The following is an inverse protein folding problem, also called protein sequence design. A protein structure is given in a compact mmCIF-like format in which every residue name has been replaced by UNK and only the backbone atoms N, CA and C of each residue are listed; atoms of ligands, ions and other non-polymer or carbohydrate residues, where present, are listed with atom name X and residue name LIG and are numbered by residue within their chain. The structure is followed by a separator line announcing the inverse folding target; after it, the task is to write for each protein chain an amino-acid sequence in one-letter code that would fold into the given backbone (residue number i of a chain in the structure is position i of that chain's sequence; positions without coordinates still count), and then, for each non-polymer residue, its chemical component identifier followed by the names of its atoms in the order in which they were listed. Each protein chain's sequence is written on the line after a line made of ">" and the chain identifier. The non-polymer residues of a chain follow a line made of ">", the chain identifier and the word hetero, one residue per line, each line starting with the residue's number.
data_IF_898806242561
#
_entry.id   IF_898806242561
#
_cell.length_a   1.000
_cell.length_b   1.000
_cell.length_c   1.000
_cell.angle_alpha   90.00
_cell.angle_beta   90.00
_cell.angle_gamma   90.00
#
_symmetry.space_group_name_H-M   'P 1'
#
loop_
_entity.id
_entity.type
_entity.pdbx_description
1 polymer ?
#
# COMPACT_ATOMS: atom_id res chain seq x y z
N UNK A 1 20.88 -1.27 -7.10
CA UNK A 1 20.73 -1.79 -5.96
C UNK A 1 19.72 -0.89 -5.01
N UNK A 2 19.19 -2.01 -3.91
CA UNK A 2 18.18 -1.40 -3.46
C UNK A 2 18.65 -0.61 -2.63
N UNK A 3 18.36 0.65 -1.95
CA UNK A 3 19.10 1.13 -0.82
C UNK A 3 17.90 0.97 0.60
N UNK A 4 18.11 1.49 1.87
CA UNK A 4 17.55 1.21 2.71
C UNK A 4 16.66 2.46 2.89
N UNK A 5 17.11 3.53 2.09
CA UNK A 5 16.30 4.47 2.12
C UNK A 5 14.95 4.51 1.02
N UNK A 6 15.43 4.07 -0.63
CA UNK A 6 14.17 3.29 -1.27
C UNK A 6 13.11 2.70 -0.20
N UNK A 7 13.42 1.61 0.65
CA UNK A 7 12.65 1.05 1.14
C UNK A 7 11.98 1.49 1.99
N UNK A 8 12.25 2.35 2.81
CA UNK A 8 11.56 3.41 3.86
C UNK A 8 10.63 3.95 3.02
N UNK A 9 11.09 4.67 1.68
CA UNK A 9 9.89 5.46 0.53
C UNK A 9 8.65 4.98 0.47
N UNK A 10 8.84 3.39 0.10
CA UNK A 10 7.86 2.52 0.05
C UNK A 10 7.16 1.76 1.29
N UNK A 11 7.42 1.56 1.89
CA UNK A 11 7.20 1.08 3.39
C UNK A 11 6.52 2.27 4.16
N UNK A 12 6.45 3.76 4.16
CA UNK A 12 6.19 4.31 4.53
C UNK A 12 4.93 5.29 3.82
N UNK A 13 4.89 4.64 3.07
CA UNK A 13 4.06 4.89 2.02
C UNK A 13 2.53 3.72 2.03
N UNK A 14 3.12 2.30 2.39
CA UNK A 14 2.60 1.38 2.30
C UNK A 14 1.91 1.30 3.78
N UNK A 15 2.24 2.03 4.81
CA UNK A 15 1.44 1.77 6.19
C UNK A 15 0.28 2.82 6.28
N UNK A 16 0.86 4.04 5.54
CA UNK A 16 -0.15 5.21 5.26
C UNK A 16 -1.46 4.76 5.24
N UNK A 17 -1.03 3.68 3.75
CA UNK A 17 -2.53 3.08 3.09
C UNK A 17 -2.71 2.21 4.01
N UNK A 18 -2.26 1.54 4.83
CA UNK A 18 -2.69 0.08 5.96
C UNK A 18 -3.35 0.97 6.61
N UNK A 19 -3.04 2.07 6.93
CA UNK A 19 -3.73 3.04 8.28
C UNK A 19 -5.00 3.50 7.87
N UNK A 20 -4.96 3.88 6.59
CA UNK A 20 -6.63 4.40 5.75
C UNK A 20 -7.27 3.15 5.88
N UNK A 21 -6.65 2.11 5.27
CA UNK A 21 -7.47 0.79 5.20
C UNK A 21 -8.42 0.73 6.53
N UNK A 22 -7.67 0.41 8.37
CA UNK A 22 -7.64 0.32 9.02
C UNK A 22 -8.82 1.39 9.53
N UNK A 23 -8.94 2.57 9.34
CA UNK A 23 -10.08 3.50 9.71
C UNK A 23 -11.02 3.49 8.97
N UNK A 24 -11.33 2.78 7.75
CA UNK A 24 -12.34 2.37 7.17
C UNK A 24 -12.94 1.13 7.64
N UNK A 25 -12.75 0.68 8.46
CA UNK A 25 -12.63 -0.61 9.00
C UNK A 25 -12.36 -2.52 8.16
N UNK A 26 -11.48 -1.93 7.52
CA UNK A 26 -10.86 -2.85 6.68
C UNK A 26 -9.77 -3.58 6.99
N UNK A 27 -9.02 -4.37 6.19
CA UNK A 27 -7.87 -5.75 6.62
C UNK A 27 -6.89 -4.50 6.34
N UNK A 28 -5.89 -4.23 7.66
CA UNK A 28 -4.60 -3.12 7.65
C UNK A 28 -3.47 -3.51 6.52
N UNK A 29 -3.33 -4.08 5.87
CA UNK A 29 -2.85 -4.35 4.65
C UNK A 29 -2.36 -2.71 3.63
N UNK A 30 -1.21 -2.10 3.56
CA UNK A 30 -1.04 -1.89 2.00
C UNK A 30 -0.12 -2.02 1.34
N UNK A 31 -0.33 -1.36 -0.08
CA UNK A 31 0.96 -1.53 -0.45
C UNK A 31 1.78 -0.37 -1.74
N UNK A 32 3.07 0.09 -2.12
CA UNK A 32 3.41 0.89 -2.28
C UNK A 32 3.77 0.48 -3.64
N UNK A 33 4.14 1.27 -5.14
CA UNK A 33 4.56 0.49 -6.38
C UNK A 33 5.64 1.91 -6.18
N UNK A 34 6.93 1.36 -6.26
CA UNK A 34 7.81 2.54 -7.15
C UNK A 34 8.47 2.24 -8.65
N UNK A 35 9.13 3.19 -9.06
CA UNK A 35 9.62 3.58 -10.36
C UNK A 35 11.21 3.35 -9.86
N UNK A 36 11.99 3.15 -10.91
CA UNK A 36 13.24 3.25 -11.05
C UNK A 36 14.06 4.25 -10.70
N UNK A 37 13.53 5.30 -10.68
CA UNK A 37 13.44 7.03 -9.92
C UNK A 37 13.30 6.41 -8.64
N UNK A 38 13.03 6.02 -7.63
CA UNK A 38 12.25 5.78 -6.84
C UNK A 38 11.09 6.65 -5.95
N UNK A 39 10.30 7.03 -7.19
CA UNK A 39 9.11 7.41 -6.62
C UNK A 39 7.73 6.82 -6.48
N UNK A 40 6.88 6.60 -5.36
CA UNK A 40 5.86 6.05 -5.83
C UNK A 40 4.73 6.46 -6.74
N UNK A 41 4.77 5.47 -7.38
CA UNK A 41 3.81 5.84 -8.75
C UNK A 41 2.40 5.29 -8.47
N UNK A 42 2.26 4.14 -7.72
CA UNK A 42 1.08 3.70 -6.92
C UNK A 42 1.04 3.58 -5.28
N UNK A 43 0.14 3.78 -4.81
CA UNK A 43 -0.28 3.35 -3.45
C UNK A 43 -1.59 2.65 -3.51
N UNK A 44 -1.77 1.68 -2.39
CA UNK A 44 -3.24 1.17 -2.19
C UNK A 44 -3.57 -0.05 -0.98
N UNK A 45 -4.36 0.39 -0.28
CA UNK A 45 -4.49 -0.75 0.80
C UNK A 45 -5.67 -1.63 0.22
N UNK A 46 -5.84 -3.07 0.64
CA UNK A 46 -6.41 -4.15 1.25
C UNK A 46 -8.31 -3.44 0.90
N UNK A 47 -9.05 -3.41 0.26
CA UNK A 47 -10.66 -3.16 -0.46
C UNK A 47 -11.49 -4.35 -0.13
N UNK A 48 -11.05 -5.63 0.47
CA UNK A 48 -11.64 -6.26 0.33
C UNK A 48 -13.16 -6.38 1.21
N UNK A 49 -13.39 -5.55 2.86
CA UNK A 49 -14.46 -5.35 3.19
C UNK A 49 -15.25 -4.30 2.84
N UNK A 50 -14.90 -3.37 2.43
CA UNK A 50 -14.86 -2.18 1.81
C UNK A 50 -15.68 -2.45 0.27
N UNK A 51 -15.18 -2.96 -0.47
CA UNK A 51 -15.71 -3.05 -1.99
C UNK A 51 -16.76 -4.98 -2.29
N UNK A 52 -16.14 -5.58 -0.78
CA UNK A 52 -17.23 -7.12 -1.15
C UNK A 52 -16.44 -8.08 -2.14
N UNK A 53 -15.15 -7.23 -2.80
CA UNK A 53 -14.49 -7.99 -3.83
C UNK A 53 -13.67 -8.82 -3.02
N UNK A 54 -13.41 -10.64 -3.24
CA UNK A 54 -12.73 -11.02 -2.94
C UNK A 54 -11.07 -11.01 -3.36
N UNK A 55 -10.86 -10.19 -4.39
CA UNK A 55 -9.86 -10.11 -5.18
C UNK A 55 -8.84 -8.48 -4.87
N UNK A 56 -10.22 -7.88 -4.04
CA UNK A 56 -9.70 -6.44 -3.90
C UNK A 56 -8.58 -6.22 -2.71
N UNK A 57 -7.41 -7.05 -3.36
CA UNK A 57 -5.97 -6.88 -2.07
C UNK A 57 -5.49 -5.23 -2.13
N UNK A 58 -4.23 -5.52 -1.64
CA UNK A 58 -3.78 -4.09 -1.66
C UNK A 58 -2.32 -4.17 -2.70
N UNK A 59 -2.23 -5.17 -3.11
CA UNK A 59 -1.22 -4.93 -4.54
C UNK A 59 -2.09 -4.76 -5.64
N UNK A 60 -3.42 -4.64 -5.93
CA UNK A 60 -4.29 -5.16 -6.96
C UNK A 60 -5.16 -3.47 -7.66
#
# INVERSE_FOLDING_TARGET
>A
MISPEIIRIGLDAAIAEAEAGWDQGGIPIGSALLDDQARVVASGHNMRVQSGDPTAHAEV
#
